data_IF_767368188771
#
_entry.id   IF_767368188771
#
_cell.length_a   1.000
_cell.length_b   1.000
_cell.length_c   1.000
_cell.angle_alpha   90.00
_cell.angle_beta   90.00
_cell.angle_gamma   90.00
#
_symmetry.space_group_name_H-M   'P 1'
#
loop_
_entity.id
_entity.type
_entity.pdbx_description
1 polymer ?
#
# COMPACT_ATOMS: atom_id res chain seq x y z
N UNK A 1 55.50 -13.67 -52.64
CA UNK A 1 54.84 -14.80 -51.14
C UNK A 1 54.03 -13.99 -50.42
N UNK A 2 52.43 -14.28 -50.49
CA UNK A 2 51.88 -13.40 -49.80
C UNK A 2 51.67 -13.32 -48.28
N UNK A 3 51.52 -12.76 -47.45
CA UNK A 3 51.08 -12.98 -45.92
C UNK A 3 49.74 -13.37 -45.66
N UNK A 4 49.72 -14.67 -45.74
CA UNK A 4 48.17 -15.22 -45.69
C UNK A 4 48.22 -15.65 -43.68
N UNK A 5 49.32 -15.60 -43.18
CA UNK A 5 49.61 -15.32 -41.56
C UNK A 5 49.43 -14.36 -40.66
N UNK A 6 48.51 -13.46 -41.23
CA UNK A 6 48.32 -12.30 -40.29
C UNK A 6 46.93 -12.08 -40.47
N UNK A 7 46.36 -13.00 -41.10
CA UNK A 7 44.93 -12.64 -40.82
C UNK A 7 43.74 -13.56 -40.17
N UNK A 8 44.20 -14.68 -39.52
CA UNK A 8 43.82 -15.21 -38.52
C UNK A 8 43.72 -14.61 -36.98
N UNK A 9 45.36 -13.49 -36.83
CA UNK A 9 45.41 -13.31 -35.15
C UNK A 9 44.30 -11.67 -35.42
N UNK A 10 43.91 -11.27 -36.44
CA UNK A 10 43.12 -10.25 -36.23
C UNK A 10 41.55 -10.65 -36.41
N UNK A 11 40.84 -11.04 -36.77
CA UNK A 11 39.83 -11.72 -36.72
C UNK A 11 39.88 -12.62 -35.12
N UNK A 12 41.04 -13.07 -35.23
CA UNK A 12 40.43 -13.56 -33.01
C UNK A 12 40.55 -11.96 -32.34
N UNK A 13 41.41 -10.98 -32.65
CA UNK A 13 41.19 -10.26 -31.86
C UNK A 13 39.41 -9.58 -31.62
N UNK A 14 39.50 -9.11 -33.14
CA UNK A 14 38.16 -8.68 -33.30
C UNK A 14 37.30 -9.43 -32.43
N UNK A 15 37.10 -10.68 -32.82
CA UNK A 15 36.19 -11.97 -32.07
C UNK A 15 36.33 -11.37 -30.61
N UNK A 16 37.58 -11.95 -29.97
CA UNK A 16 37.53 -11.61 -28.72
C UNK A 16 37.35 -10.22 -28.18
N UNK A 17 36.85 -9.19 -28.73
CA UNK A 17 36.81 -8.23 -27.94
C UNK A 17 35.14 -7.77 -28.22
N UNK A 18 34.84 -8.29 -29.29
CA UNK A 18 33.26 -8.38 -29.63
C UNK A 18 32.06 -9.33 -28.18
N UNK A 19 32.54 -10.53 -27.96
CA UNK A 19 32.75 -11.02 -27.20
C UNK A 19 32.92 -10.73 -25.81
N UNK A 20 33.91 -10.31 -25.38
CA UNK A 20 34.30 -9.41 -24.07
C UNK A 20 33.13 -8.26 -24.14
N UNK A 21 32.74 -7.63 -24.82
CA UNK A 21 31.84 -5.68 -24.96
C UNK A 21 30.61 -6.69 -24.81
N UNK A 22 29.98 -8.02 -25.05
CA UNK A 22 28.66 -8.88 -25.24
C UNK A 22 28.68 -9.38 -24.10
N UNK A 23 29.40 -9.68 -23.11
CA UNK A 23 29.64 -10.27 -21.81
C UNK A 23 29.40 -9.39 -20.67
N UNK A 24 30.64 -7.91 -21.13
CA UNK A 24 30.56 -6.58 -20.30
C UNK A 24 28.93 -5.80 -20.27
N UNK A 25 28.43 -6.15 -21.14
CA UNK A 25 26.87 -5.55 -21.55
C UNK A 25 26.09 -6.86 -21.03
N UNK A 26 26.20 -7.64 -20.78
CA UNK A 26 25.16 -8.55 -20.38
C UNK A 26 25.05 -8.21 -18.68
N UNK A 27 26.19 -8.17 -17.89
CA UNK A 27 26.70 -7.94 -16.36
C UNK A 27 25.96 -6.59 -16.20
N UNK A 28 26.37 -5.79 -16.83
CA UNK A 28 25.94 -4.44 -17.08
C UNK A 28 24.65 -4.03 -16.95
N UNK A 29 23.72 -4.78 -17.88
CA UNK A 29 22.33 -4.66 -18.17
C UNK A 29 21.10 -5.61 -17.74
N UNK A 30 21.49 -7.51 -17.80
CA UNK A 30 20.88 -7.71 -17.62
C UNK A 30 19.98 -7.61 -15.90
N UNK A 31 21.25 -7.42 -14.47
CA UNK A 31 20.57 -6.97 -13.62
C UNK A 31 19.62 -5.84 -13.42
N UNK A 32 19.32 -5.08 -14.18
CA UNK A 32 18.62 -3.75 -14.07
C UNK A 32 17.27 -4.28 -14.74
N UNK A 33 17.26 -5.73 -15.75
CA UNK A 33 16.09 -6.37 -15.95
C UNK A 33 15.55 -7.22 -15.12
N UNK A 34 16.32 -7.77 -14.29
CA UNK A 34 15.78 -8.71 -13.28
C UNK A 34 15.20 -7.60 -11.64
N UNK A 35 15.34 -6.18 -11.49
CA UNK A 35 14.93 -5.66 -10.73
C UNK A 35 13.89 -5.35 -10.42
N UNK A 36 12.87 -5.68 -10.91
CA UNK A 36 11.24 -5.66 -11.40
C UNK A 36 10.91 -7.13 -10.21
N UNK A 37 11.58 -7.96 -10.37
CA UNK A 37 11.13 -9.21 -9.59
C UNK A 37 12.06 -9.77 -8.26
N UNK A 38 13.23 -8.44 -8.10
CA UNK A 38 14.24 -8.42 -6.76
C UNK A 38 13.01 -8.33 -5.19
N UNK A 39 13.32 -9.41 -5.13
CA UNK A 39 12.31 -9.58 -4.36
C UNK A 39 12.38 -8.88 -2.91
N UNK A 40 11.63 -7.90 -2.42
CA UNK A 40 11.66 -6.96 -1.09
C UNK A 40 11.01 -5.38 -1.67
N UNK A 41 11.15 -4.97 -2.77
CA UNK A 41 10.68 -3.33 -3.10
C UNK A 41 9.23 -3.37 -3.52
N UNK A 42 9.04 -4.35 -4.22
CA UNK A 42 7.68 -4.75 -5.33
C UNK A 42 6.36 -5.13 -4.09
N UNK A 43 7.06 -5.98 -2.69
CA UNK A 43 6.28 -6.02 -1.43
C UNK A 43 6.01 -5.20 -0.49
N UNK A 44 6.39 -4.27 -0.44
CA UNK A 44 5.84 -2.98 0.17
C UNK A 44 4.73 -2.40 -0.58
N UNK A 45 4.81 -2.10 -2.23
CA UNK A 45 4.11 -1.30 -2.80
C UNK A 45 2.16 -2.59 -2.79
N UNK A 46 2.78 -4.09 -2.85
CA UNK A 46 1.43 -5.17 -3.12
C UNK A 46 1.04 -4.93 -1.71
N UNK A 47 2.04 -4.57 -0.40
CA UNK A 47 1.28 -4.82 0.83
C UNK A 47 0.35 -3.49 0.85
N UNK A 48 1.25 -1.99 0.40
CA UNK A 48 0.13 -0.91 0.62
C UNK A 48 -1.37 -1.38 -0.32
N UNK A 49 -1.21 -1.49 -1.69
CA UNK A 49 -2.21 -1.64 -2.37
C UNK A 49 -3.14 -2.62 -2.10
N UNK A 50 -3.11 -3.58 -1.79
CA UNK A 50 -4.16 -4.86 -1.17
C UNK A 50 -4.43 -4.22 0.61
N UNK A 51 -3.52 -4.01 0.94
CA UNK A 51 -4.16 -3.16 2.29
C UNK A 51 -5.13 -2.08 2.41
N UNK A 52 -4.70 -1.19 1.63
CA UNK A 52 -5.85 0.33 1.31
C UNK A 52 -6.62 -0.39 0.15
N UNK A 53 -6.84 -1.29 -0.22
CA UNK A 53 -8.57 -2.16 -0.86
C UNK A 53 -9.04 -2.77 0.32
N UNK A 54 -8.47 -3.79 0.87
CA UNK A 54 -8.89 -4.40 2.15
C UNK A 54 -9.73 -3.58 3.21
N UNK A 55 -8.70 -2.53 3.37
CA UNK A 55 -9.58 -1.28 4.72
C UNK A 55 -11.07 -0.90 3.80
N UNK A 56 -10.48 -0.07 2.48
CA UNK A 56 -11.88 0.26 1.99
C UNK A 56 -12.87 -0.24 1.87
N UNK A 57 -12.37 -1.50 1.24
CA UNK A 57 -13.74 -2.71 0.52
C UNK A 57 -14.21 -3.72 1.08
N UNK A 58 -13.83 -3.77 2.45
CA UNK A 58 -13.94 -4.75 3.22
C UNK A 58 -13.97 -4.62 4.70
N UNK A 59 -13.05 -4.23 5.43
CA UNK A 59 -12.45 -3.85 6.95
C UNK A 59 -13.50 -2.69 7.48
N UNK A 60 -13.49 -1.68 6.43
CA UNK A 60 -14.31 -0.58 7.13
C UNK A 60 -15.71 -0.06 6.10
N UNK A 61 -15.86 -0.91 5.14
CA UNK A 61 -17.26 -0.84 4.43
C UNK A 61 -18.69 -0.96 5.34
N UNK A 62 -18.53 -2.17 5.98
CA UNK A 62 -19.83 -2.63 6.82
C UNK A 62 -19.97 -3.18 5.63
N UNK A 63 -20.87 -4.42 6.62
CA UNK A 63 -21.47 -5.50 5.50
C UNK A 63 -22.68 -5.12 4.49
N UNK A 64 -23.33 -4.72 5.77
CA UNK A 64 -24.96 -4.00 4.75
C UNK A 64 -24.66 -3.20 3.15
N UNK A 65 -23.42 -2.67 3.28
CA UNK A 65 -23.05 -1.83 2.33
C UNK A 65 -22.42 -2.57 1.13
N UNK A 66 -21.41 -3.65 1.38
CA UNK A 66 -20.80 -4.30 0.54
C UNK A 66 -21.67 -5.33 -0.23
N UNK A 67 -22.88 -6.00 0.77
CA UNK A 67 -24.10 -6.30 -0.37
C UNK A 67 -24.46 -5.43 -1.74
N UNK A 68 -24.40 -4.11 -1.08
CA UNK A 68 -25.11 -2.91 -2.43
C UNK A 68 -24.18 -2.52 -3.50
N UNK A 69 -22.99 -3.20 -3.49
CA UNK A 69 -21.94 -2.89 -4.39
C UNK A 69 -21.10 -1.63 -4.03
N UNK A 70 -21.14 -1.10 -3.41
CA UNK A 70 -20.72 0.41 -2.88
C UNK A 70 -18.91 -0.26 -2.76
N UNK A 71 -18.08 0.07 -3.39
CA UNK A 71 -16.67 -0.62 -3.39
C UNK A 71 -15.79 1.18 -2.54
N UNK A 72 -16.65 2.12 -2.73
CA UNK A 72 -15.92 3.11 -2.25
C UNK A 72 -16.51 3.75 -0.94
N UNK A 73 -17.33 2.95 -0.20
CA UNK A 73 -18.39 4.35 0.94
C UNK A 73 -17.74 3.50 2.01
N UNK A 74 -17.46 3.85 3.09
CA UNK A 74 -16.94 3.02 4.40
C UNK A 74 -18.14 3.65 5.43
N UNK A 75 -18.79 2.49 6.24
CA UNK A 75 -19.75 2.90 7.50
C UNK A 75 -18.57 3.71 8.47
N UNK A 76 -19.72 4.84 8.72
CA UNK A 76 -19.17 5.69 10.18
C UNK A 76 -19.03 5.25 11.28
N UNK A 77 -19.79 4.21 11.74
CA UNK A 77 -19.83 3.30 13.03
C UNK A 77 -18.58 3.11 12.86
N UNK A 78 -18.40 1.84 11.51
CA UNK A 78 -17.29 0.38 11.66
C UNK A 78 -16.03 1.11 11.15
N UNK A 79 -15.79 2.59 11.24
CA UNK A 79 -14.69 3.64 10.90
C UNK A 79 -14.02 3.94 12.26
N UNK A 80 -15.48 5.00 13.13
CA UNK A 80 -14.89 5.01 14.23
C UNK A 80 -14.57 3.94 15.22
N UNK A 81 -15.56 3.01 15.28
CA UNK A 81 -15.04 1.62 15.98
C UNK A 81 -13.88 1.66 15.94
N UNK A 82 -13.12 1.06 14.46
CA UNK A 82 -11.79 0.82 14.43
C UNK A 82 -10.74 1.60 14.94
N UNK A 83 -10.80 2.76 14.48
CA UNK A 83 -10.31 4.34 14.86
C UNK A 83 -10.03 4.43 16.50
N UNK A 84 -11.56 4.32 16.96
CA UNK A 84 -11.74 4.30 18.64
C UNK A 84 -11.11 3.31 19.28
N UNK A 85 -10.60 2.07 18.94
CA UNK A 85 -10.03 0.72 19.51
C UNK A 85 -11.19 -0.04 20.35
N UNK A 86 -12.40 0.52 19.86
CA UNK A 86 -13.80 -0.18 20.48
C UNK A 86 -13.28 -1.96 19.79
N UNK A 87 -13.79 -2.84 20.87
CA UNK A 87 -13.78 -4.49 20.21
C UNK A 87 -14.68 -4.84 19.06
N UNK A 88 -14.32 -5.39 18.09
CA UNK A 88 -15.07 -6.15 17.01
C UNK A 88 -16.46 -6.54 18.03
N UNK A 89 -17.48 -5.54 16.85
CA UNK A 89 -18.79 -6.28 17.29
C UNK A 89 -19.36 -5.55 18.74
N UNK A 90 -18.76 -4.49 19.33
CA UNK A 90 -18.87 -3.65 20.44
C UNK A 90 -19.37 -1.97 19.57
N UNK A 91 -19.45 -1.78 18.40
CA UNK A 91 -19.60 -0.63 17.60
C UNK A 91 -21.17 -1.05 17.18
N UNK A 92 -21.93 0.27 17.40
CA UNK A 92 -23.61 -0.18 17.39
C UNK A 92 -23.50 -0.44 15.99
N UNK A 93 -23.00 -0.66 15.06
CA UNK A 93 -23.39 -1.79 13.73
C UNK A 93 -22.42 -2.81 13.69
N UNK A 94 -23.34 -4.18 13.89
CA UNK A 94 -22.92 -6.00 14.20
C UNK A 94 -22.14 -6.39 13.39
N UNK A 95 -22.11 -5.45 12.19
CA UNK A 95 -21.49 -6.39 10.54
C UNK A 95 -20.05 -5.64 10.37
N UNK A 96 -19.30 -5.15 10.99
CA UNK A 96 -18.23 -4.35 10.77
C UNK A 96 -17.39 -5.75 10.41
N UNK A 97 -16.30 -5.59 9.41
CA UNK A 97 -15.76 -7.01 9.22
C UNK A 97 -14.48 -6.97 9.50
N UNK A 98 -13.72 -6.08 10.17
CA UNK A 98 -12.33 -5.86 10.65
C UNK A 98 -12.12 -6.91 12.15
N UNK A 99 -11.23 -7.64 12.09
CA UNK A 99 -10.59 -8.76 13.62
C UNK A 99 -9.60 -7.89 14.04
N UNK A 100 -9.23 -6.62 14.08
CA UNK A 100 -8.71 -6.05 15.00
C UNK A 100 -8.73 -4.78 14.52
N UNK A 101 -8.24 -3.63 15.23
CA UNK A 101 -8.36 -2.40 15.82
C UNK A 101 -7.38 -1.49 14.56
N UNK A 102 -7.30 -0.16 14.80
CA UNK A 102 -6.51 0.51 14.46
C UNK A 102 -5.24 0.62 15.56
N UNK A 103 -5.06 -0.15 16.20
CA UNK A 103 -4.02 -0.37 17.72
C UNK A 103 -3.17 -1.22 16.98
N UNK A 104 -3.62 -2.23 16.22
CA UNK A 104 -3.06 -3.29 15.71
C UNK A 104 -3.38 -3.55 14.51
N UNK A 105 -2.68 -2.60 13.69
CA UNK A 105 -3.11 -2.68 11.90
C UNK A 105 -2.55 -3.49 11.77
N UNK A 106 -1.23 -4.16 11.92
CA UNK A 106 -0.54 -5.52 11.34
C UNK A 106 -1.54 -6.92 11.49
N UNK A 107 -1.96 -7.12 12.93
CA UNK A 107 -3.21 -8.27 12.63
C UNK A 107 -4.47 -7.81 11.83
N UNK A 108 -4.77 -6.60 11.60
CA UNK A 108 -5.78 -6.25 10.61
C UNK A 108 -5.17 -7.16 9.49
N UNK A 109 -4.22 -6.51 8.99
CA UNK A 109 -3.50 -6.82 7.42
C UNK A 109 -3.02 -7.63 7.12
N UNK A 110 -2.65 -8.57 8.39
CA UNK A 110 -2.05 -9.85 8.05
C UNK A 110 -0.63 -9.91 7.58
N UNK A 111 -0.03 -8.75 8.08
CA UNK A 111 1.39 -7.90 7.93
C UNK A 111 2.38 -8.30 8.94
N UNK A 112 3.57 -8.98 8.86
CA UNK A 112 4.56 -9.07 9.97
C UNK A 112 5.12 -7.61 10.17
N UNK A 113 5.20 -7.87 11.62
CA UNK A 113 5.58 -6.66 12.23
C UNK A 113 6.75 -5.49 11.94
N UNK A 114 7.64 -6.65 11.24
CA UNK A 114 9.19 -5.70 10.63
C UNK A 114 8.91 -4.63 9.87
N UNK A 115 7.30 -4.96 9.33
CA UNK A 115 7.01 -3.30 8.34
C UNK A 115 6.74 -2.30 9.26
N UNK A 116 6.97 -1.06 8.90
CA UNK A 116 6.38 -0.01 9.14
C UNK A 116 5.15 0.29 8.71
N UNK A 117 3.31 0.71 9.10
CA UNK A 117 2.17 0.94 8.76
C UNK A 117 1.82 1.91 8.77
N UNK A 118 0.97 2.79 8.21
CA UNK A 118 0.61 4.24 8.70
C UNK A 118 -0.30 4.06 7.82
N UNK A 119 -1.84 4.24 8.55
CA UNK A 119 -3.23 4.59 7.68
C UNK A 119 -3.61 6.20 7.94
N UNK A 120 -4.16 6.59 7.19
CA UNK A 120 -4.53 8.06 7.40
C UNK A 120 -5.56 8.15 6.60
N UNK A 121 -6.90 8.81 7.02
CA UNK A 121 -7.86 9.33 6.37
C UNK A 121 -7.78 10.95 6.39
N UNK A 122 -7.88 11.12 5.23
CA UNK A 122 -7.73 12.96 4.89
C UNK A 122 -8.35 13.64 3.90
N UNK A 123 -9.28 14.88 4.50
CA UNK A 123 -9.83 15.65 4.01
C UNK A 123 -9.15 16.63 3.44
N UNK A 124 -9.58 17.52 2.26
CA UNK A 124 -9.05 18.57 2.17
C UNK A 124 -7.05 18.94 2.49
N UNK A 125 -6.33 17.31 2.59
CA UNK A 125 -5.13 17.40 3.09
C UNK A 125 -4.50 17.06 4.95
N UNK A 126 -5.69 17.88 5.30
CA UNK A 126 -5.61 17.43 6.86
C UNK A 126 -6.53 16.07 7.60
N UNK A 127 -5.79 15.71 8.46
CA UNK A 127 -6.28 14.61 8.63
C UNK A 127 -7.69 14.43 9.02
N UNK A 128 -8.56 13.92 8.64
CA UNK A 128 -10.36 13.99 9.32
C UNK A 128 -9.98 13.56 10.75
N UNK A 129 -11.19 14.23 11.43
CA UNK A 129 -11.72 14.08 12.96
C UNK A 129 -12.89 13.18 12.82
N UNK A 130 -13.86 12.24 13.42
CA UNK A 130 -15.25 12.20 14.07
C UNK A 130 -15.34 11.95 14.97
N UNK A 131 -16.40 12.62 15.40
CA UNK A 131 -17.00 12.99 16.60
C UNK A 131 -17.09 11.41 17.48
N UNK A 132 -17.11 11.19 18.48
CA UNK A 132 -17.53 10.12 18.91
C UNK A 132 -18.32 10.92 20.63
N UNK A 133 -18.70 10.06 21.56
CA UNK A 133 -18.99 10.35 22.62
C UNK A 133 -18.23 10.27 23.76
N UNK A 134 -16.87 10.09 23.60
CA UNK A 134 -15.49 10.51 24.07
C UNK A 134 -14.79 11.75 23.90
N UNK A 135 -15.39 12.21 22.63
CA UNK A 135 -14.73 13.15 21.93
C UNK A 135 -14.22 13.07 20.72
N UNK A 136 -13.16 13.52 19.72
CA UNK A 136 -13.19 13.74 18.39
C UNK A 136 -11.73 12.78 18.46
N UNK A 137 -12.71 11.54 17.55
CA UNK A 137 -11.18 10.49 17.11
C UNK A 137 -10.71 11.02 16.00
N UNK A 138 -9.35 10.65 16.18
CA UNK A 138 -8.32 11.32 14.53
C UNK A 138 -8.10 9.97 13.96
N UNK A 139 -8.55 10.22 12.45
CA UNK A 139 -8.41 8.99 11.29
C UNK A 139 -7.04 8.39 10.96
N UNK A 140 -6.20 8.12 12.06
CA UNK A 140 -4.67 7.75 11.99
C UNK A 140 -4.85 6.81 12.90
N UNK A 141 -3.46 5.42 12.06
CA UNK A 141 -3.36 4.08 12.93
C UNK A 141 -2.00 4.53 12.22
N UNK A 142 -1.08 3.52 13.29
CA UNK A 142 0.60 3.36 13.24
C UNK A 142 1.17 4.74 13.33
N UNK A 143 2.65 4.82 13.49
CA UNK A 143 3.57 5.89 13.62
C UNK A 143 3.69 6.41 12.10
N UNK A 144 4.18 7.32 12.35
CA UNK A 144 4.69 8.14 10.82
C UNK A 144 5.65 7.81 10.36
N UNK A 145 6.25 7.54 9.06
CA UNK A 145 7.37 7.01 8.35
C UNK A 145 8.50 8.07 8.24
N UNK A 146 9.26 7.35 8.57
CA UNK A 146 11.06 8.07 9.11
C UNK A 146 10.97 8.63 7.60
N UNK A 147 12.00 9.69 7.88
CA UNK A 147 12.45 10.67 6.73
C UNK A 147 13.14 10.04 6.38
N UNK A 148 14.16 8.80 6.54
CA UNK A 148 15.31 8.04 5.96
C UNK A 148 15.09 6.49 5.36
N UNK A 149 13.71 6.50 5.50
CA UNK A 149 13.25 5.22 4.75
C UNK A 149 12.62 5.28 3.28
N UNK A 150 12.43 4.58 2.55
CA UNK A 150 11.57 4.59 1.32
C UNK A 150 10.57 3.85 1.97
N UNK A 151 8.96 4.85 1.26
CA UNK A 151 7.81 4.61 1.74
C UNK A 151 6.99 4.60 0.58
N UNK A 152 6.81 3.19 0.25
CA UNK A 152 5.41 2.69 -0.57
C UNK A 152 3.60 3.20 -0.03
N UNK A 153 3.34 3.36 -0.99
CA UNK A 153 1.72 4.02 -0.45
C UNK A 153 0.69 3.96 -1.04
N UNK A 154 -0.42 3.29 -1.23
CA UNK A 154 -1.71 3.05 -1.92
C UNK A 154 -2.56 4.25 -1.29
N UNK A 155 -3.46 4.82 -2.23
CA UNK A 155 -4.58 5.37 -1.75
C UNK A 155 -5.91 4.81 -2.51
N UNK A 156 -7.12 5.24 -1.49
CA UNK A 156 -8.28 4.95 -1.95
C UNK A 156 -9.54 6.16 -1.93
N UNK A 157 -10.00 6.72 -2.93
CA UNK A 157 -11.16 7.74 -2.81
C UNK A 157 -12.16 7.27 -1.94
N UNK A 158 -13.02 7.59 -1.17
CA UNK A 158 -14.09 6.85 -0.61
C UNK A 158 -14.71 7.66 0.48
N UNK A 159 -16.10 7.35 0.43
CA UNK A 159 -17.29 8.20 0.69
C UNK A 159 -17.16 8.04 2.11
N UNK A 160 -17.84 8.29 3.59
CA UNK A 160 -18.08 8.00 4.59
C UNK A 160 -19.67 7.98 4.70
N UNK A 161 -20.21 7.10 4.77
CA UNK A 161 -21.54 7.03 4.95
C UNK A 161 -22.32 7.29 6.76
N UNK A 162 -22.62 8.86 7.41
CA UNK A 162 -23.41 9.03 8.31
C UNK A 162 -24.43 8.98 8.48
N UNK A 163 -25.41 7.84 8.98
CA UNK A 163 -27.15 8.52 8.53
C UNK A 163 -27.39 9.50 10.14
N UNK A 164 -26.54 10.08 10.50
CA UNK A 164 -26.74 10.98 11.15
C UNK A 164 -26.63 12.60 9.83
N UNK A 165 -26.16 12.48 8.97
CA UNK A 165 -25.62 13.54 8.30
C UNK A 165 -26.69 14.07 7.09
N UNK A 166 -27.16 15.00 6.86
CA UNK A 166 -28.20 15.27 6.10
C UNK A 166 -27.11 16.15 4.70
N UNK A 167 -26.50 16.28 4.83
CA UNK A 167 -25.68 16.74 3.68
C UNK A 167 -24.89 15.77 2.89
N UNK A 168 -25.02 16.28 1.51
CA UNK A 168 -24.36 15.46 0.31
C UNK A 168 -23.04 14.52 0.96
N UNK A 169 -22.72 13.47 0.57
CA UNK A 169 -21.38 12.36 1.44
C UNK A 169 -20.11 13.14 0.29
N UNK A 170 -19.05 13.42 1.53
CA UNK A 170 -17.90 14.43 1.38
C UNK A 170 -16.72 12.90 0.73
N UNK A 171 -16.31 13.78 -0.16
CA UNK A 171 -14.89 12.32 -0.96
C UNK A 171 -13.51 12.62 0.73
N UNK A 172 -13.19 11.57 0.83
CA UNK A 172 -12.07 11.50 1.69
C UNK A 172 -11.00 10.84 1.02
N UNK A 173 -9.47 10.87 1.37
CA UNK A 173 -8.65 10.07 0.90
C UNK A 173 -8.19 9.21 1.87
N UNK A 174 -8.13 8.31 2.07
CA UNK A 174 -7.73 6.97 2.63
C UNK A 174 -6.31 6.24 2.15
N UNK A 175 -5.21 6.66 2.76
CA UNK A 175 -3.86 6.41 2.55
C UNK A 175 -3.57 5.11 2.94
N UNK A 176 -2.53 4.19 3.29
CA UNK A 176 -1.98 3.25 3.46
C UNK A 176 -0.38 3.42 3.06
N UNK A 177 0.58 3.76 3.92
CA UNK A 177 1.97 3.85 3.61
C UNK A 177 2.26 2.92 4.54
N UNK A 178 3.81 1.66 3.54
CA UNK A 178 4.13 0.70 4.08
C UNK A 178 6.01 1.27 4.35
N UNK A 179 6.92 0.74 4.73
CA UNK A 179 7.82 0.70 5.19
C UNK A 179 8.87 -0.55 5.62
#
# INVERSE_FOLDING_TARGET
MSDDRGQTVLDFVVGMSVFLVAVGFTFAFVPSLLEPYAVGEGATVIVAERGAARLAESSLAGSSLAGAGSTATLSHACTLGFFNETAPGAAAESDCAWTATAADLHAELGVDDLRGLNLTVTQHGAIKRLDSDDGPVAMRAGPAPPSSTSVSSASRIVTIDDPGDREPPETYRLTLRVW
#
